data_IF_870786591044
#
_entry.id   IF_870786591044
#
_cell.length_a   1.000
_cell.length_b   1.000
_cell.length_c   1.000
_cell.angle_alpha   90.00
_cell.angle_beta   90.00
_cell.angle_gamma   90.00
#
_symmetry.space_group_name_H-M   'P 1'
#
loop_
_entity.id
_entity.type
_entity.pdbx_description
1 polymer ?
#
# COMPACT_ATOMS: atom_id res chain seq x y z
N UNK A 1 -4.03 -10.37 -78.90
CA UNK A 1 -4.56 -11.29 -79.13
C UNK A 1 -3.04 -11.91 -78.90
N UNK A 2 -3.01 -13.10 -78.21
CA UNK A 2 -1.58 -13.65 -77.84
C UNK A 2 -1.92 -14.68 -76.32
N UNK A 3 -2.38 -15.69 -76.84
CA UNK A 3 -2.42 -17.27 -75.89
C UNK A 3 -0.83 -17.38 -75.55
N UNK A 4 -0.76 -18.24 -74.67
CA UNK A 4 -0.96 -18.81 -73.08
C UNK A 4 0.19 -19.93 -72.65
N UNK A 5 -0.22 -20.42 -71.61
CA UNK A 5 0.77 -21.46 -70.73
C UNK A 5 2.05 -21.24 -70.34
N UNK A 6 2.61 -22.16 -69.26
CA UNK A 6 1.63 -23.37 -68.51
C UNK A 6 2.47 -23.58 -67.20
N UNK A 7 1.70 -24.19 -66.32
CA UNK A 7 2.23 -24.50 -64.84
C UNK A 7 3.40 -24.87 -64.66
N UNK A 8 3.38 -24.42 -63.24
CA UNK A 8 4.62 -25.44 -62.24
C UNK A 8 3.89 -25.40 -60.67
N UNK A 9 3.54 -26.17 -60.20
CA UNK A 9 3.32 -25.61 -58.76
C UNK A 9 4.40 -26.01 -58.16
N UNK A 10 5.00 -25.08 -56.41
CA UNK A 10 5.72 -25.15 -55.84
C UNK A 10 4.96 -24.60 -54.38
N UNK A 11 4.37 -25.67 -53.58
CA UNK A 11 3.57 -25.24 -52.60
C UNK A 11 5.41 -25.15 -51.58
N UNK A 12 5.18 -24.11 -50.51
CA UNK A 12 6.31 -23.83 -49.81
C UNK A 12 5.32 -23.68 -48.66
N UNK A 13 4.74 -24.63 -47.63
CA UNK A 13 4.30 -23.91 -46.28
C UNK A 13 4.86 -23.49 -45.70
N UNK A 14 4.83 -22.26 -45.22
CA UNK A 14 5.52 -21.48 -44.03
C UNK A 14 3.98 -21.20 -43.08
N UNK A 15 4.58 -21.66 -42.16
CA UNK A 15 3.39 -21.15 -40.96
C UNK A 15 4.49 -20.22 -40.17
N UNK A 16 3.27 -19.44 -39.65
CA UNK A 16 3.86 -18.37 -39.24
C UNK A 16 2.76 -17.48 -38.07
N UNK A 17 2.86 -17.36 -36.64
CA UNK A 17 1.72 -17.37 -36.01
C UNK A 17 0.97 -15.69 -36.10
N UNK A 18 -0.58 -16.20 -35.07
CA UNK A 18 -1.11 -14.85 -34.99
C UNK A 18 -0.89 -14.51 -34.06
N UNK A 19 -0.45 -13.04 -34.18
CA UNK A 19 -0.33 -11.83 -32.89
C UNK A 19 -1.72 -11.06 -33.15
N UNK A 20 -2.72 -11.62 -32.51
CA UNK A 20 -3.88 -10.25 -32.06
C UNK A 20 -3.11 -9.67 -30.72
N UNK A 21 -3.13 -7.92 -31.24
CA UNK A 21 -2.54 -7.25 -30.54
C UNK A 21 -3.90 -6.96 -29.80
N UNK A 22 -3.96 -7.28 -28.49
CA UNK A 22 -4.80 -7.04 -27.56
C UNK A 22 -4.09 -5.89 -27.15
N UNK A 23 -4.89 -4.10 -27.13
CA UNK A 23 -4.26 -3.01 -26.03
C UNK A 23 -4.72 -3.44 -24.61
N UNK A 24 -3.96 -4.11 -24.25
CA UNK A 24 -3.77 -3.53 -22.93
C UNK A 24 -3.54 -2.57 -22.08
N UNK A 25 -4.61 -2.23 -21.00
CA UNK A 25 -4.65 -1.00 -20.54
C UNK A 25 -3.48 -1.24 -19.41
N UNK A 26 -2.89 -0.29 -19.62
CA UNK A 26 -1.78 0.22 -18.80
C UNK A 26 -2.35 0.93 -17.59
N UNK A 27 -2.41 -0.02 -16.38
CA UNK A 27 -2.80 0.82 -15.64
C UNK A 27 -1.78 0.48 -14.73
N UNK A 28 -0.61 1.63 -14.54
CA UNK A 28 0.71 1.48 -13.73
C UNK A 28 -0.32 1.44 -12.21
N UNK A 29 -0.25 0.63 -11.80
CA UNK A 29 -0.51 0.30 -10.18
C UNK A 29 1.16 0.15 -9.72
N UNK A 30 1.28 1.00 -8.94
CA UNK A 30 2.64 0.96 -8.13
C UNK A 30 3.22 -0.34 -7.29
N UNK A 31 3.93 -1.37 -7.97
CA UNK A 31 4.21 -2.32 -8.10
C UNK A 31 4.70 -2.64 -6.57
N UNK A 32 4.24 -2.83 -5.19
CA UNK A 32 5.08 -3.15 -3.94
C UNK A 32 3.98 -2.55 -2.53
N UNK A 33 2.89 -3.42 -2.42
CA UNK A 33 3.30 -4.69 -1.56
C UNK A 33 2.19 -5.56 -1.35
N UNK A 34 1.92 -6.52 -2.20
CA UNK A 34 1.30 -8.11 -2.38
C UNK A 34 1.42 -8.81 -1.32
N UNK A 35 1.94 -8.04 -0.26
CA UNK A 35 1.57 -9.25 0.91
C UNK A 35 0.07 -8.82 1.55
N UNK A 36 -1.10 -9.79 1.09
CA UNK A 36 -2.27 -9.81 1.82
C UNK A 36 -1.45 -10.20 3.09
N UNK A 37 -1.23 -9.64 4.34
CA UNK A 37 -0.77 -9.71 5.50
C UNK A 37 -1.35 -10.95 5.79
N UNK A 38 -1.84 -11.28 7.20
CA UNK A 38 -2.16 -12.55 8.04
C UNK A 38 -3.72 -11.70 8.52
N UNK A 39 -3.50 -10.05 8.34
CA UNK A 39 -4.84 -9.47 8.77
C UNK A 39 -5.99 -8.99 8.14
N UNK A 40 -6.78 -8.33 8.14
CA UNK A 40 -7.62 -7.65 7.74
C UNK A 40 -7.42 -6.10 7.80
N UNK A 41 -6.49 -5.60 8.07
CA UNK A 41 -6.11 -4.43 8.61
C UNK A 41 -4.42 -4.10 8.42
N UNK A 42 -3.72 -3.39 7.52
CA UNK A 42 -2.80 -2.63 7.00
C UNK A 42 -2.40 -1.22 7.38
N UNK A 43 -1.49 -1.57 8.39
CA UNK A 43 -1.10 0.15 8.64
C UNK A 43 0.22 0.20 7.73
N UNK A 44 0.63 1.55 7.15
CA UNK A 44 1.47 1.89 5.89
C UNK A 44 2.29 2.95 6.50
N UNK A 45 3.38 3.22 6.48
CA UNK A 45 3.98 4.68 6.64
C UNK A 45 5.20 4.96 5.43
N UNK A 46 5.06 5.73 4.48
CA UNK A 46 5.76 5.85 3.63
C UNK A 46 6.38 7.91 4.05
N UNK A 47 7.35 7.57 3.28
CA UNK A 47 8.26 9.24 3.24
C UNK A 47 9.17 9.48 2.29
N UNK A 48 9.01 10.98 1.76
CA UNK A 48 10.33 11.22 1.10
C UNK A 48 11.85 11.37 1.09
N UNK A 49 11.73 11.35 2.77
CA UNK A 49 13.36 10.95 3.39
C UNK A 49 14.02 10.30 4.19
N UNK A 50 14.62 9.98 4.50
CA UNK A 50 14.99 9.09 5.49
C UNK A 50 14.65 9.65 6.89
N UNK A 51 13.69 8.97 7.99
CA UNK A 51 13.52 9.56 9.41
C UNK A 51 12.97 9.25 10.23
N UNK A 52 12.95 9.34 11.20
CA UNK A 52 12.79 8.72 12.65
C UNK A 52 11.68 9.29 12.84
N UNK A 53 10.62 8.38 13.12
CA UNK A 53 9.45 8.64 13.90
C UNK A 53 8.72 7.78 14.72
N UNK A 54 8.38 8.95 16.19
CA UNK A 54 7.42 7.75 17.10
C UNK A 54 6.06 7.44 16.01
N UNK A 55 5.49 6.63 15.84
CA UNK A 55 4.11 6.03 15.97
C UNK A 55 3.41 5.28 16.85
N UNK A 56 2.26 5.44 16.83
CA UNK A 56 1.15 4.73 17.96
C UNK A 56 -0.06 4.41 17.00
N UNK A 57 0.04 3.06 17.19
CA UNK A 57 -1.46 1.79 16.52
C UNK A 57 -2.22 1.24 17.17
N UNK A 58 -2.98 0.81 16.97
CA UNK A 58 -3.64 -0.32 17.28
C UNK A 58 -3.72 -1.89 16.94
N UNK A 59 -2.75 -2.29 18.24
CA UNK A 59 -2.19 -3.76 17.63
C UNK A 59 -3.46 -4.73 17.62
N UNK A 60 -4.67 -5.01 18.60
CA UNK A 60 -5.65 -5.55 19.24
C UNK A 60 -6.86 -4.88 19.39
N UNK A 61 -7.73 -4.98 19.23
CA UNK A 61 -9.69 -4.47 19.42
C UNK A 61 -9.73 -4.50 20.55
N UNK A 62 -9.73 -3.35 21.71
CA UNK A 62 -11.02 -3.56 22.62
C UNK A 62 -12.20 -3.88 22.05
N UNK A 63 -12.79 -4.79 23.19
CA UNK A 63 -14.23 -5.09 23.34
C UNK A 63 -15.44 -3.90 23.29
N UNK A 64 -15.07 -2.88 23.65
CA UNK A 64 -15.73 -1.37 23.53
C UNK A 64 -14.62 0.12 23.80
N UNK A 65 -15.49 1.08 23.79
CA UNK A 65 -14.49 2.00 23.92
C UNK A 65 -14.56 2.30 25.17
N UNK A 66 -15.58 1.92 26.10
CA UNK A 66 -15.27 1.92 27.92
C UNK A 66 -13.90 0.86 28.45
N UNK A 67 -13.88 0.23 27.46
CA UNK A 67 -12.34 -0.51 28.17
C UNK A 67 -11.02 0.12 27.55
N UNK A 68 -11.29 0.77 26.02
CA UNK A 68 -10.16 1.14 25.51
C UNK A 68 -10.22 2.32 26.49
N UNK A 69 -10.46 3.24 27.01
CA UNK A 69 -10.54 4.43 27.68
C UNK A 69 -10.31 4.10 28.99
N UNK A 70 -10.84 3.22 29.85
CA UNK A 70 -9.81 2.47 31.06
C UNK A 70 -8.52 1.99 31.00
N UNK A 71 -7.60 1.57 29.77
CA UNK A 71 -6.23 0.33 29.59
C UNK A 71 -5.88 0.80 27.96
N UNK A 72 -6.25 1.76 27.25
CA UNK A 72 -5.42 2.13 25.84
C UNK A 72 -4.05 1.25 25.50
N UNK A 73 -3.48 1.54 26.48
CA UNK A 73 -1.78 0.99 26.40
C UNK A 73 -1.87 -0.66 26.07
N UNK A 74 -3.19 -1.26 26.92
CA UNK A 74 -3.40 -2.75 26.51
C UNK A 74 -3.67 -2.92 25.15
N UNK A 75 -4.05 -2.05 24.56
CA UNK A 75 -4.87 -2.07 23.21
C UNK A 75 -3.76 -1.13 21.93
N UNK A 76 -2.59 -0.50 22.40
CA UNK A 76 -2.19 0.62 21.88
C UNK A 76 -0.37 -0.53 21.74
N UNK A 77 0.41 -0.38 20.22
CA UNK A 77 1.66 0.29 20.14
C UNK A 77 2.64 1.04 19.84
N UNK A 78 3.39 1.42 20.67
CA UNK A 78 4.10 2.61 20.72
C UNK A 78 5.78 2.40 20.22
N UNK A 79 6.33 2.93 19.13
CA UNK A 79 7.40 2.37 19.01
C UNK A 79 8.31 3.57 18.45
N UNK A 80 9.45 3.69 18.32
CA UNK A 80 10.76 4.59 17.41
C UNK A 80 11.27 3.90 16.27
N UNK A 81 10.81 4.41 15.33
CA UNK A 81 11.41 3.28 13.72
C UNK A 81 11.97 4.35 13.03
N UNK A 82 12.56 3.61 12.01
CA UNK A 82 13.89 4.77 10.74
C UNK A 82 13.05 4.27 9.70
N UNK A 83 12.48 5.37 9.10
CA UNK A 83 11.87 4.57 7.88
C UNK A 83 12.47 5.45 6.62
N UNK A 84 12.94 4.97 5.39
CA UNK A 84 13.23 5.50 4.25
C UNK A 84 12.04 5.54 2.65
N UNK A 85 12.86 6.32 1.94
CA UNK A 85 11.91 6.04 0.97
C UNK A 85 12.05 4.79 0.01
N UNK A 86 13.11 3.27 0.27
CA UNK A 86 13.23 2.81 0.13
C UNK A 86 12.66 1.44 0.92
N UNK A 87 12.47 1.95 1.92
CA UNK A 87 11.81 0.75 3.16
C UNK A 87 10.67 1.50 3.88
N UNK A 88 9.33 1.79 2.61
CA UNK A 88 8.54 1.77 4.05
C UNK A 88 8.24 1.15 5.18
N UNK A 89 7.85 2.03 6.19
CA UNK A 89 7.02 0.61 7.39
C UNK A 89 5.76 -0.06 7.17
N UNK A 90 5.51 -0.92 7.18
CA UNK A 90 4.23 -2.07 7.28
C UNK A 90 4.23 -2.27 8.18
N UNK A 91 2.52 -2.58 8.91
CA UNK A 91 2.69 -3.83 9.46
C UNK A 91 1.04 -4.27 9.48
N UNK A 92 0.88 -5.48 9.85
CA UNK A 92 -0.64 -6.08 9.76
C UNK A 92 -1.40 -6.71 10.52
N UNK A 93 -2.49 -6.06 11.09
CA UNK A 93 -2.84 -6.56 11.92
C UNK A 93 -4.81 -7.40 11.58
N UNK A 94 -5.14 -8.28 12.74
CA UNK A 94 -6.36 -8.34 12.62
C UNK A 94 -7.45 -7.35 13.57
N UNK A 95 -8.22 -6.93 13.13
CA UNK A 95 -9.63 -6.21 13.52
C UNK A 95 -10.89 -6.84 13.67
N UNK A 96 -11.72 -7.61 14.90
CA UNK A 96 -12.75 -7.76 14.53
C UNK A 96 -14.33 -6.89 13.51
N UNK A 97 -13.66 -5.30 13.93
CA UNK A 97 -14.08 -4.25 13.27
C UNK A 97 -13.17 -3.30 12.79
N UNK A 98 -12.74 -3.07 11.65
CA UNK A 98 -11.48 -2.61 10.71
C UNK A 98 -12.05 -1.26 11.45
N UNK A 99 -13.02 -0.33 11.65
CA UNK A 99 -13.23 0.93 11.85
C UNK A 99 -12.31 1.29 13.28
N UNK A 100 -12.02 0.72 13.67
CA UNK A 100 -10.79 0.85 14.79
C UNK A 100 -9.50 1.24 14.59
N UNK A 101 -9.61 0.65 13.42
CA UNK A 101 -8.14 0.76 12.50
C UNK A 101 -7.25 2.50 12.87
N UNK A 102 -6.29 2.36 13.57
CA UNK A 102 -5.89 4.06 13.90
C UNK A 102 -4.09 4.06 13.36
N UNK A 103 -3.65 5.04 13.08
CA UNK A 103 -1.81 4.84 12.94
C UNK A 103 -2.04 6.66 13.27
N UNK A 104 -1.08 7.04 14.30
CA UNK A 104 -0.71 7.92 14.55
C UNK A 104 0.72 7.88 14.42
N UNK A 105 1.00 9.31 13.72
CA UNK A 105 2.46 9.55 13.24
C UNK A 105 2.93 10.35 13.66
N UNK A 106 4.50 11.17 14.10
CA UNK A 106 4.97 11.93 15.09
C UNK A 106 6.18 11.86 14.77
N UNK A 107 7.26 13.02 13.83
CA UNK A 107 8.38 13.06 13.25
C UNK A 107 8.95 13.49 14.97
N UNK A 108 10.46 12.36 14.93
CA UNK A 108 11.47 12.99 16.39
C UNK A 108 11.88 14.51 15.64
N UNK A 109 11.66 15.32 14.93
CA UNK A 109 12.34 16.45 14.83
C UNK A 109 12.91 16.86 15.88
N UNK A 110 13.84 17.76 15.45
CA UNK A 110 14.97 18.74 16.35
C UNK A 110 15.05 19.88 15.32
N UNK A 111 14.57 21.16 15.73
CA UNK A 111 14.83 22.04 14.84
C UNK A 111 16.11 22.25 14.13
N UNK A 112 15.76 22.57 12.92
CA UNK A 112 16.91 22.61 11.55
C UNK A 112 16.67 21.68 10.82
N UNK A 113 16.03 20.66 11.12
CA UNK A 113 15.52 19.01 9.73
C UNK A 113 14.49 19.82 8.90
N UNK A 114 14.81 19.33 7.36
CA UNK A 114 14.06 19.55 6.81
C UNK A 114 12.86 18.44 7.01
N UNK A 115 11.98 18.72 6.60
CA UNK A 115 10.29 17.89 6.80
C UNK A 115 10.67 16.80 5.74
N UNK A 116 10.44 15.11 6.31
CA UNK A 116 10.12 13.83 5.46
C UNK A 116 8.75 13.80 4.94
N UNK A 117 8.37 14.88 4.55
CA UNK A 117 6.92 14.88 3.78
C UNK A 117 6.26 13.44 4.19
N UNK A 118 5.87 13.14 5.09
CA UNK A 118 5.31 11.83 5.63
C UNK A 118 3.98 11.41 5.58
N UNK A 119 3.75 10.09 4.55
CA UNK A 119 2.30 10.00 4.37
C UNK A 119 2.21 8.50 4.64
N UNK A 120 0.86 8.31 5.51
CA UNK A 120 -0.18 7.41 6.37
C UNK A 120 -0.99 6.82 5.28
N UNK A 121 -1.15 5.25 5.65
CA UNK A 121 -2.15 4.65 5.08
C UNK A 121 -2.42 3.50 6.01
N UNK A 122 -4.35 3.16 5.50
CA UNK A 122 -4.52 2.49 6.31
C UNK A 122 -5.49 1.43 4.97
N UNK A 123 -5.28 0.34 4.96
CA UNK A 123 -5.64 -0.85 4.14
C UNK A 123 -6.57 -1.54 5.06
N UNK A 124 -8.21 -1.56 4.47
CA UNK A 124 -8.74 -2.72 4.51
C UNK A 124 -9.17 -3.91 4.22
N UNK A 125 -8.88 -5.00 4.21
CA UNK A 125 -9.28 -6.10 3.28
C UNK A 125 -8.70 -5.91 2.04
N UNK A 126 -7.03 -5.20 1.92
CA UNK A 126 -6.29 -4.89 0.87
C UNK A 126 -6.71 -3.62 -0.10
N UNK A 127 -7.81 -2.90 0.49
CA UNK A 127 -8.19 -1.82 -0.43
C UNK A 127 -8.07 -0.43 0.37
N UNK A 128 -7.17 0.62 0.08
CA UNK A 128 -7.02 1.64 0.98
C UNK A 128 -8.19 2.26 1.35
N UNK A 129 -8.42 2.52 2.23
CA UNK A 129 -9.53 2.94 3.43
C UNK A 129 -8.88 4.23 4.20
N UNK A 130 -8.48 4.89 4.40
CA UNK A 130 -8.11 6.03 4.57
C UNK A 130 -6.60 6.33 4.47
N UNK A 131 -6.17 7.19 4.04
CA UNK A 131 -4.55 7.93 3.81
C UNK A 131 -4.81 9.54 4.21
N UNK A 132 -3.28 9.77 4.73
CA UNK A 132 -2.84 11.21 5.20
C UNK A 132 -1.34 11.43 5.38
N UNK A 133 -1.73 12.81 4.56
CA UNK A 133 -0.30 13.41 4.18
C UNK A 133 -0.10 14.78 5.11
N UNK A 134 1.63 14.67 5.84
CA UNK A 134 1.83 15.46 6.09
C UNK A 134 3.30 16.05 6.44
N UNK A 135 3.51 17.17 6.37
CA UNK A 135 5.24 17.17 6.57
C UNK A 135 6.28 16.46 7.55
N UNK A 136 5.52 15.91 8.90
CA UNK A 136 6.31 15.45 9.71
C UNK A 136 5.02 14.48 10.44
N UNK A 137 3.98 14.79 11.18
CA UNK A 137 2.90 14.12 11.57
C UNK A 137 1.51 13.98 10.87
N UNK A 138 1.50 13.14 10.15
CA UNK A 138 0.47 12.79 9.34
C UNK A 138 -0.49 11.46 10.49
N UNK A 139 -1.97 11.81 10.41
CA UNK A 139 -2.95 10.90 11.17
C UNK A 139 -3.92 9.98 9.93
N UNK A 140 -4.00 8.90 10.57
CA UNK A 140 -4.64 7.83 9.59
C UNK A 140 -5.39 7.24 10.75
N UNK A 141 -7.05 7.66 10.56
CA UNK A 141 -7.98 7.22 11.06
C UNK A 141 -9.24 7.04 10.66
N UNK A 142 -9.49 5.74 11.40
CA UNK A 142 -11.34 5.01 10.82
C UNK A 142 -12.23 5.91 11.89
N UNK A 143 -13.41 5.55 11.78
CA UNK A 143 -15.15 6.26 12.33
C UNK A 143 -14.86 5.73 13.88
N UNK A 144 -14.65 4.69 14.76
CA UNK A 144 -15.03 3.93 15.77
C UNK A 144 -14.14 4.89 16.64
N UNK A 145 -13.66 6.05 16.93
CA UNK A 145 -12.68 6.71 17.42
C UNK A 145 -13.98 7.76 18.75
#
# INVERSE_FOLDING_TARGET
MGTATRRIAAAFALAAAATAVTHGTSAAEPEGTENAGAGNVRYVLATGAPYQFQITYLVNQPASKAEYNANADAYLKRETIMVTPEAPWVFDTTLADPQWAFLQVSSTTRGGVGAPNAHCEVLVDGAVAVTGDNPYSPICMLSQW
#
